data_IF_550747824226
#
_entry.id   IF_550747824226
#
_cell.length_a   1.000
_cell.length_b   1.000
_cell.length_c   1.000
_cell.angle_alpha   90.00
_cell.angle_beta   90.00
_cell.angle_gamma   90.00
#
_symmetry.space_group_name_H-M   'P 1'
#
loop_
_entity.id
_entity.type
_entity.pdbx_description
1 polymer ?
#
# COMPACT_ATOMS: atom_id res chain seq x y z
N UNK A 1 12.37 6.49 -10.11
CA UNK A 1 11.01 6.22 -11.69
C UNK A 1 10.29 4.71 -11.71
N UNK A 2 9.32 5.03 -12.08
CA UNK A 2 7.78 4.16 -11.95
C UNK A 2 7.59 4.25 -10.47
N UNK A 3 6.17 4.97 -10.41
CA UNK A 3 5.80 5.54 -9.52
C UNK A 3 4.77 4.23 -8.75
N UNK A 4 4.80 2.89 -8.92
CA UNK A 4 4.13 1.62 -9.19
C UNK A 4 2.97 2.27 -9.89
N UNK A 5 2.61 0.93 -11.40
CA UNK A 5 1.72 0.84 -11.73
C UNK A 5 0.42 0.53 -10.82
N UNK A 6 -0.36 1.60 -10.16
CA UNK A 6 -1.42 1.56 -9.59
C UNK A 6 -2.75 0.80 -10.72
N UNK A 7 -2.54 0.44 -11.88
CA UNK A 7 -2.76 -0.73 -12.49
C UNK A 7 -2.17 -0.77 -13.57
N UNK A 8 -2.04 -2.12 -14.07
CA UNK A 8 -0.52 -2.82 -14.84
C UNK A 8 -1.92 -3.75 -15.87
N UNK A 9 -1.22 -4.16 -17.16
CA UNK A 9 -1.31 -5.39 -18.12
C UNK A 9 -0.62 -6.42 -17.77
N UNK A 10 -0.19 -6.53 -16.41
CA UNK A 10 0.67 -8.02 -16.30
C UNK A 10 0.00 -9.37 -16.03
N UNK A 11 -2.04 -9.15 -16.13
CA UNK A 11 -2.64 -10.37 -15.82
C UNK A 11 -1.82 -11.05 -16.29
N UNK A 12 -2.39 -12.50 -15.85
CA UNK A 12 -1.45 -13.46 -16.88
C UNK A 12 -0.53 -14.30 -17.12
N UNK A 13 0.66 -13.11 -16.27
CA UNK A 13 2.30 -13.58 -16.08
C UNK A 13 2.28 -14.60 -15.02
N UNK A 14 2.48 -15.86 -15.21
CA UNK A 14 3.06 -16.60 -14.13
C UNK A 14 4.30 -16.95 -13.66
N UNK A 15 4.33 -17.08 -12.45
CA UNK A 15 5.40 -17.67 -11.65
C UNK A 15 6.17 -16.59 -10.84
N UNK A 16 5.04 -15.74 -10.98
CA UNK A 16 5.59 -14.29 -9.76
C UNK A 16 4.96 -14.02 -8.72
N UNK A 17 3.70 -14.99 -8.69
CA UNK A 17 2.33 -15.18 -7.34
C UNK A 17 2.59 -14.85 -5.97
N UNK A 18 4.02 -15.25 -5.80
CA UNK A 18 4.71 -14.52 -3.98
C UNK A 18 4.90 -13.47 -4.17
N UNK A 19 5.02 -12.59 -5.06
CA UNK A 19 5.35 -10.99 -5.03
C UNK A 19 3.65 -10.23 -4.78
N UNK A 20 2.54 -11.17 -5.23
CA UNK A 20 1.08 -10.54 -5.07
C UNK A 20 1.05 -9.32 -6.03
N UNK A 21 1.43 -9.42 -7.16
CA UNK A 21 1.26 -8.28 -8.07
C UNK A 21 -0.26 -8.05 -8.70
N UNK A 22 -1.10 -9.14 -8.36
CA UNK A 22 -2.66 -8.44 -8.32
C UNK A 22 -3.03 -7.05 -7.21
N UNK A 23 -1.85 -7.14 -5.95
CA UNK A 23 -2.34 -5.79 -5.40
C UNK A 23 -1.99 -4.88 -5.60
N UNK A 24 -2.69 -3.54 -5.49
CA UNK A 24 -2.48 -2.28 -5.19
C UNK A 24 -2.37 -1.20 -4.57
N UNK A 25 -1.79 -0.45 -3.91
CA UNK A 25 -2.41 0.62 -2.81
C UNK A 25 -2.35 1.99 -3.68
N UNK A 26 -3.57 2.28 -3.13
CA UNK A 26 -3.73 3.78 -3.18
C UNK A 26 -3.28 4.38 -1.75
N UNK A 27 -2.58 5.70 -2.63
CA UNK A 27 -1.61 6.35 -1.14
C UNK A 27 -2.34 7.94 -0.67
N UNK A 28 -2.99 7.84 -0.04
CA UNK A 28 -3.76 9.08 0.70
C UNK A 28 -2.95 10.08 1.75
N UNK A 29 -2.42 10.96 1.19
CA UNK A 29 -1.47 11.52 1.82
C UNK A 29 -2.19 13.01 2.44
N UNK A 30 -2.15 13.44 3.82
CA UNK A 30 -2.55 14.83 3.75
C UNK A 30 -1.04 15.80 4.38
N UNK A 31 -1.12 16.75 4.21
CA UNK A 31 0.00 17.80 4.32
C UNK A 31 -0.14 18.90 4.58
N UNK A 32 0.46 19.47 5.67
CA UNK A 32 -0.11 20.52 6.29
C UNK A 32 0.31 21.47 5.49
N UNK A 33 -0.59 22.75 5.29
CA UNK A 33 -0.48 23.57 4.29
C UNK A 33 0.54 24.81 3.79
N UNK A 34 1.06 24.58 5.25
CA UNK A 34 2.24 26.01 5.56
C UNK A 34 3.62 25.20 4.54
N UNK A 35 4.09 24.35 5.30
CA UNK A 35 5.15 23.57 5.54
C UNK A 35 5.11 22.62 4.66
N UNK A 36 3.91 22.57 4.48
CA UNK A 36 4.43 21.07 3.50
C UNK A 36 4.67 19.42 3.98
N UNK A 37 4.33 19.57 5.21
CA UNK A 37 5.30 18.73 6.12
C UNK A 37 3.95 17.32 5.98
N UNK A 38 3.83 16.25 5.56
CA UNK A 38 3.62 15.13 6.03
C UNK A 38 2.57 14.48 7.20
N UNK A 39 1.36 15.09 7.17
CA UNK A 39 0.82 15.25 8.46
C UNK A 39 0.29 13.38 8.77
N UNK A 40 -0.53 13.37 7.77
CA UNK A 40 -0.95 12.06 7.44
C UNK A 40 -0.93 11.07 6.47
N UNK A 41 -0.71 9.53 6.03
CA UNK A 41 -0.97 9.09 5.15
C UNK A 41 -1.27 7.73 5.06
N UNK A 42 -2.22 7.36 4.98
CA UNK A 42 -2.99 6.31 4.42
C UNK A 42 -3.23 5.62 3.51
N UNK A 43 -2.77 4.29 3.56
CA UNK A 43 -3.15 3.61 2.37
C UNK A 43 -4.38 2.74 2.00
N UNK A 44 -5.10 2.24 0.89
CA UNK A 44 -5.65 1.49 1.01
C UNK A 44 -5.75 0.56 0.01
N UNK A 45 -5.78 -0.56 0.40
CA UNK A 45 -5.68 -1.84 -0.14
C UNK A 45 -6.42 -2.14 -1.69
N UNK A 46 -6.00 -2.42 -2.80
CA UNK A 46 -7.22 -2.58 -4.07
C UNK A 46 -6.49 -4.16 -4.35
N UNK A 47 -7.41 -4.67 -5.27
CA UNK A 47 -7.22 -5.85 -5.96
C UNK A 47 -6.92 -5.65 -7.89
N UNK A 48 -6.19 -6.30 -8.62
CA UNK A 48 -6.23 -5.63 -9.74
C UNK A 48 -7.29 -6.91 -10.68
N UNK A 49 -8.32 -6.96 -11.24
CA UNK A 49 -9.04 -8.08 -11.88
C UNK A 49 -8.96 -7.65 -13.09
N UNK A 50 -9.29 -8.40 -14.10
CA UNK A 50 -9.29 -8.11 -15.64
C UNK A 50 -9.65 -6.53 -15.82
N UNK A 51 -8.07 -5.94 -15.56
CA UNK A 51 -7.54 -4.18 -16.13
C UNK A 51 -8.79 -3.36 -14.83
N UNK A 52 -9.41 -4.22 -14.10
CA UNK A 52 -10.33 -3.18 -12.49
C UNK A 52 -9.53 -3.30 -11.83
N UNK A 53 -10.22 -2.39 -11.02
CA UNK A 53 -9.80 -1.70 -9.40
C UNK A 53 -10.87 -2.37 -8.73
N UNK A 54 -10.51 -3.38 -7.72
CA UNK A 54 -11.60 -3.81 -6.82
C UNK A 54 -10.75 -3.97 -5.60
N UNK A 55 -12.17 -4.00 -4.61
CA UNK A 55 -11.98 -3.71 -3.06
C UNK A 55 -11.05 -5.14 -2.53
N UNK A 56 -9.79 -4.84 -2.16
CA UNK A 56 -8.86 -6.10 -1.99
C UNK A 56 -9.89 -6.87 -0.92
N UNK A 57 -9.55 -8.46 -0.41
CA UNK A 57 -9.96 -9.04 -0.23
C UNK A 57 -9.92 -9.09 1.45
N UNK A 58 -10.68 -9.20 2.68
CA UNK A 58 -10.24 -9.62 3.93
C UNK A 58 -8.58 -9.69 4.84
N UNK A 59 -8.26 -10.79 3.84
CA UNK A 59 -6.74 -11.09 4.21
C UNK A 59 -5.66 -10.52 3.51
N UNK A 60 -5.97 -9.63 2.53
CA UNK A 60 -5.34 -8.94 1.89
C UNK A 60 -4.31 -7.85 2.50
N UNK A 61 -5.12 -7.16 2.90
CA UNK A 61 -4.84 -5.83 3.92
C UNK A 61 -3.66 -6.02 4.71
N UNK A 62 -4.58 -7.77 5.45
CA UNK A 62 -3.62 -8.49 6.98
C UNK A 62 -2.11 -8.59 6.42
N UNK A 63 -1.98 -8.80 5.04
CA UNK A 63 -0.92 -9.58 4.85
C UNK A 63 -0.02 -8.50 4.17
N UNK A 64 -0.13 -7.11 3.83
CA UNK A 64 0.43 -6.29 3.20
C UNK A 64 0.31 -5.62 4.45
N UNK A 65 -0.34 -5.29 5.15
CA UNK A 65 -0.04 -4.48 7.02
C UNK A 65 1.74 -5.45 7.32
N UNK A 66 1.06 -6.82 7.17
CA UNK A 66 3.03 -7.35 7.94
C UNK A 66 3.71 -7.28 6.95
N UNK A 67 3.83 -6.97 6.16
CA UNK A 67 4.70 -6.88 5.06
C UNK A 67 5.40 -5.45 4.90
N UNK A 68 4.68 -4.73 5.07
CA UNK A 68 5.03 -3.07 4.79
C UNK A 68 5.50 -2.75 6.14
N UNK A 69 5.58 -3.50 7.44
CA UNK A 69 5.60 -3.33 8.80
C UNK A 69 6.98 -4.03 9.14
N UNK A 70 7.22 -4.72 8.66
CA UNK A 70 8.23 -5.76 8.05
C UNK A 70 9.36 -4.72 7.27
N UNK A 71 9.22 -4.55 5.96
CA UNK A 71 10.05 -3.54 5.64
C UNK A 71 10.25 -2.19 5.76
N UNK A 72 9.34 -1.92 6.52
CA UNK A 72 9.13 -0.22 7.26
C UNK A 72 10.15 -0.15 8.27
N UNK A 73 10.85 -1.08 9.09
CA UNK A 73 11.54 -1.27 10.42
C UNK A 73 12.96 -0.23 9.69
N UNK A 74 13.37 -0.77 8.50
CA UNK A 74 14.70 0.11 8.51
C UNK A 74 14.37 1.59 7.91
N UNK A 75 13.17 2.30 8.05
CA UNK A 75 12.81 3.36 7.68
C UNK A 75 12.25 4.02 9.01
N UNK A 76 12.21 3.32 10.16
CA UNK A 76 11.44 3.82 11.01
C UNK A 76 9.77 3.85 10.82
N UNK A 77 9.39 3.35 10.16
CA UNK A 77 7.89 3.54 9.69
C UNK A 77 7.17 2.15 10.00
N UNK A 78 6.03 1.81 10.36
CA UNK A 78 5.41 1.13 10.50
C UNK A 78 3.69 1.46 10.28
N UNK A 79 3.30 0.53 9.75
CA UNK A 79 1.87 0.51 9.59
C UNK A 79 0.98 0.29 10.29
N UNK A 80 -0.48 0.25 11.06
CA UNK A 80 -1.47 -0.09 11.68
C UNK A 80 -2.78 -0.25 10.18
N UNK A 81 -3.57 -1.39 10.71
CA UNK A 81 -4.87 -1.81 10.43
C UNK A 81 -5.70 -1.02 10.35
N UNK A 82 -6.90 -0.47 10.25
CA UNK A 82 -8.33 -0.20 10.47
C UNK A 82 -8.94 -0.40 8.92
N UNK A 83 -10.39 -0.98 9.12
CA UNK A 83 -11.69 -0.86 8.47
C UNK A 83 -10.93 -1.41 7.36
N UNK A 84 -10.08 -1.83 6.95
CA UNK A 84 -9.29 -2.72 6.16
C UNK A 84 -8.27 -2.01 5.10
N UNK A 85 -7.95 -0.71 5.74
CA UNK A 85 -6.98 0.25 4.95
C UNK A 85 -5.75 0.44 6.28
N UNK A 86 -4.83 0.95 5.64
CA UNK A 86 -3.54 1.23 6.25
C UNK A 86 -2.98 2.44 6.38
N UNK A 87 -2.77 2.57 7.80
CA UNK A 87 -2.28 4.11 8.32
C UNK A 87 -0.70 4.19 8.59
N UNK A 88 0.19 4.55 7.65
CA UNK A 88 1.74 5.21 7.95
C UNK A 88 2.23 5.75 9.44
N UNK A 89 2.76 5.42 9.99
CA UNK A 89 2.82 5.96 11.37
C UNK A 89 4.73 5.97 11.11
N UNK A 90 5.05 7.16 11.68
CA UNK A 90 6.69 7.26 10.90
C UNK A 90 7.45 8.03 12.33
N UNK A 91 8.40 7.80 12.75
CA UNK A 91 9.05 8.67 13.71
C UNK A 91 10.34 9.35 13.37
N UNK A 92 10.28 10.72 13.66
CA UNK A 92 11.70 11.76 12.88
C UNK A 92 12.72 10.89 14.09
N UNK A 93 14.15 10.43 13.70
CA UNK A 93 15.08 10.25 14.52
C UNK A 93 15.26 11.63 15.69
#
# INVERSE_FOLDING_TARGET
YGCGDFITDYEGISGYEAFRGDLALMYLVELESTTGEVINARLVPMQMRRFRLERASAADPKWICNLMSELGERFCTRVSLEDGCLTLGWSAE
#
